data_IF_260993113214
#
_entry.id   IF_260993113214
#
_cell.length_a   1.000
_cell.length_b   1.000
_cell.length_c   1.000
_cell.angle_alpha   90.00
_cell.angle_beta   90.00
_cell.angle_gamma   90.00
#
_symmetry.space_group_name_H-M   'P 1'
#
loop_
_entity.id
_entity.type
_entity.pdbx_description
1 polymer ?
#
# COMPACT_ATOMS: atom_id res chain seq x y z
N UNK A 1 69.59 -1.38 -22.86
CA UNK A 1 68.53 -1.70 -22.39
C UNK A 1 67.17 -1.48 -23.30
N UNK A 2 67.44 -0.74 -24.04
CA UNK A 2 65.69 -0.60 -24.97
C UNK A 2 65.18 -1.96 -25.75
N UNK A 3 66.30 -2.84 -26.21
CA UNK A 3 65.99 -4.01 -26.69
C UNK A 3 65.60 -5.07 -25.84
N UNK A 4 65.84 -5.15 -24.77
CA UNK A 4 65.62 -6.43 -23.58
C UNK A 4 63.99 -5.99 -23.14
N UNK A 5 63.54 -4.50 -23.03
CA UNK A 5 62.45 -4.52 -22.92
C UNK A 5 61.14 -4.37 -24.35
N UNK A 6 61.92 -3.96 -25.10
CA UNK A 6 61.61 -4.76 -26.16
C UNK A 6 60.62 -6.33 -26.53
N UNK A 7 61.44 -7.10 -26.20
CA UNK A 7 61.51 -8.35 -25.84
C UNK A 7 60.67 -8.97 -24.66
N UNK A 8 60.71 -8.20 -23.63
CA UNK A 8 59.95 -8.58 -22.65
C UNK A 8 58.53 -8.50 -22.72
N UNK A 9 57.99 -7.30 -23.98
CA UNK A 9 56.74 -6.83 -23.98
C UNK A 9 56.40 -7.58 -24.80
N UNK A 10 57.00 -8.34 -26.13
CA UNK A 10 56.85 -9.16 -26.64
C UNK A 10 56.47 -10.26 -26.38
N UNK A 11 56.87 -11.11 -25.33
CA UNK A 11 56.80 -12.05 -24.67
C UNK A 11 55.57 -12.15 -24.01
N UNK A 12 55.37 -10.72 -23.15
CA UNK A 12 53.99 -10.58 -22.60
C UNK A 12 52.87 -10.38 -23.47
N UNK A 13 53.08 -10.27 -24.78
CA UNK A 13 51.74 -9.98 -25.42
C UNK A 13 51.39 -11.59 -26.05
N UNK A 14 52.65 -12.47 -26.33
CA UNK A 14 52.01 -14.06 -26.88
C UNK A 14 51.94 -14.72 -25.83
N UNK A 15 52.34 -14.58 -24.83
CA UNK A 15 51.62 -15.15 -23.48
C UNK A 15 50.35 -14.36 -23.15
N UNK A 16 50.19 -13.54 -23.22
CA UNK A 16 48.47 -12.77 -23.25
C UNK A 16 47.63 -13.08 -23.98
N UNK A 17 48.07 -13.79 -25.51
CA UNK A 17 47.36 -14.19 -26.68
C UNK A 17 47.10 -15.80 -26.36
N UNK A 18 48.40 -16.68 -26.36
CA UNK A 18 48.02 -18.14 -25.89
C UNK A 18 46.79 -18.19 -24.27
N UNK A 19 47.02 -17.34 -23.56
CA UNK A 19 46.08 -17.35 -22.36
C UNK A 19 44.84 -16.81 -23.07
N UNK A 20 44.62 -15.88 -23.98
CA UNK A 20 43.26 -15.84 -24.52
C UNK A 20 42.39 -16.68 -25.36
N UNK A 21 43.15 -17.85 -26.48
CA UNK A 21 43.65 -18.85 -27.12
C UNK A 21 42.70 -19.82 -25.94
N UNK A 22 43.52 -20.14 -24.59
CA UNK A 22 43.41 -21.30 -23.81
C UNK A 22 41.86 -20.65 -22.95
N UNK A 23 41.58 -19.58 -22.56
CA UNK A 23 40.33 -19.46 -22.40
C UNK A 23 39.21 -19.36 -23.41
N UNK A 24 39.61 -19.23 -24.55
CA UNK A 24 38.59 -19.34 -26.41
C UNK A 24 38.12 -20.91 -26.06
N UNK A 25 39.39 -21.82 -26.10
CA UNK A 25 39.06 -23.57 -26.40
C UNK A 25 38.66 -23.89 -24.89
N UNK A 26 38.65 -23.17 -23.63
CA UNK A 26 37.53 -23.65 -22.48
C UNK A 26 36.38 -23.51 -22.71
N UNK A 27 36.29 -22.14 -22.95
CA UNK A 27 34.76 -21.41 -23.12
C UNK A 27 34.14 -22.45 -24.23
N UNK A 28 34.97 -22.64 -25.46
CA UNK A 28 34.25 -23.94 -26.72
C UNK A 28 34.14 -25.00 -26.19
N UNK A 29 34.92 -25.81 -25.05
CA UNK A 29 34.66 -27.16 -25.06
C UNK A 29 33.58 -27.04 -23.41
N UNK A 30 32.89 -25.79 -22.45
CA UNK A 30 32.07 -25.72 -21.91
C UNK A 30 30.95 -25.95 -22.95
N UNK A 31 30.14 -26.89 -22.38
CA UNK A 31 28.79 -27.27 -23.29
C UNK A 31 28.00 -25.72 -22.70
N UNK A 32 27.09 -25.76 -23.51
CA UNK A 32 26.10 -24.06 -23.78
C UNK A 32 25.37 -24.27 -22.24
N UNK A 33 24.95 -25.33 -21.31
CA UNK A 33 24.13 -25.41 -20.50
C UNK A 33 24.03 -24.09 -18.73
N UNK A 34 25.37 -23.65 -18.91
CA UNK A 34 25.61 -22.90 -17.91
C UNK A 34 25.01 -21.29 -17.74
N UNK A 35 24.63 -21.11 -19.23
CA UNK A 35 24.40 -19.25 -19.14
C UNK A 35 22.92 -19.47 -19.43
N UNK A 36 21.95 -20.12 -19.48
CA UNK A 36 20.27 -20.42 -19.85
C UNK A 36 19.76 -20.30 -18.34
N UNK A 37 20.61 -21.28 -17.40
CA UNK A 37 19.98 -21.41 -15.98
C UNK A 37 20.19 -19.74 -15.63
N UNK A 38 21.08 -19.12 -15.63
CA UNK A 38 21.04 -17.44 -14.69
C UNK A 38 20.04 -16.68 -14.99
N UNK A 39 19.45 -16.51 -15.97
CA UNK A 39 18.57 -15.51 -16.29
C UNK A 39 16.85 -16.29 -15.60
N UNK A 40 17.08 -17.67 -15.77
CA UNK A 40 15.11 -18.24 -15.25
C UNK A 40 16.14 -18.30 -13.60
N UNK A 41 17.11 -18.37 -13.56
CA UNK A 41 17.20 -17.94 -12.00
C UNK A 41 16.91 -16.72 -11.31
N UNK A 42 17.52 -15.63 -12.01
CA UNK A 42 17.11 -14.56 -11.58
C UNK A 42 15.17 -14.01 -11.81
N UNK A 43 14.72 -14.46 -13.16
CA UNK A 43 13.37 -14.76 -12.93
C UNK A 43 12.50 -15.02 -11.55
N UNK A 44 12.76 -16.45 -11.50
CA UNK A 44 12.41 -17.30 -10.44
C UNK A 44 12.22 -16.24 -9.00
N UNK A 45 13.97 -15.34 -8.59
CA UNK A 45 14.61 -14.73 -7.66
C UNK A 45 13.16 -13.49 -7.54
N UNK A 46 12.90 -12.99 -8.42
CA UNK A 46 12.21 -11.43 -8.90
C UNK A 46 10.52 -12.08 -8.99
N UNK A 47 10.12 -12.88 -9.07
CA UNK A 47 8.63 -13.46 -9.22
C UNK A 47 8.49 -13.88 -7.34
N UNK A 48 9.93 -14.49 -6.23
CA UNK A 48 9.68 -14.72 -5.16
C UNK A 48 9.36 -13.35 -4.73
N UNK A 49 10.21 -12.17 -4.95
CA UNK A 49 10.03 -10.82 -4.21
C UNK A 49 9.15 -10.29 -5.25
N UNK A 50 8.43 -10.20 -5.87
CA UNK A 50 7.06 -9.47 -6.18
C UNK A 50 6.44 -10.70 -5.59
N UNK A 51 5.97 -11.79 -5.36
CA UNK A 51 4.78 -11.93 -4.02
C UNK A 51 5.21 -12.17 -2.98
N UNK A 52 6.23 -11.66 -2.32
CA UNK A 52 6.85 -10.86 -1.26
C UNK A 52 6.04 -9.53 -1.21
N UNK A 53 6.13 -9.27 -1.61
CA UNK A 53 6.11 -7.19 -1.71
C UNK A 53 4.06 -7.54 -1.80
N UNK A 54 3.66 -8.53 -2.87
CA UNK A 54 2.59 -8.45 -3.01
C UNK A 54 1.78 -8.80 -1.91
N UNK A 55 1.97 -9.85 -1.10
CA UNK A 55 1.38 -10.57 0.58
C UNK A 55 1.86 -9.18 1.26
N UNK A 56 2.83 -8.65 1.68
CA UNK A 56 2.91 -7.40 2.14
C UNK A 56 2.04 -6.24 2.05
N UNK A 57 1.94 -5.85 1.05
CA UNK A 57 0.45 -5.02 0.47
C UNK A 57 -0.74 -5.18 0.79
N UNK A 58 -1.14 -6.55 0.73
CA UNK A 58 -2.74 -7.38 1.31
C UNK A 58 -1.98 -7.01 2.72
N UNK A 59 -1.89 -7.72 3.61
CA UNK A 59 -1.14 -7.60 4.96
C UNK A 59 -1.55 -5.97 5.66
N UNK A 60 -0.96 -5.00 4.94
CA UNK A 60 -0.99 -3.62 4.51
C UNK A 60 -2.69 -3.73 4.88
N UNK A 61 -3.16 -3.52 3.51
CA UNK A 61 -4.41 -3.37 3.17
C UNK A 61 -5.80 -3.94 4.54
N UNK A 62 -5.61 -5.29 4.54
CA UNK A 62 -6.14 -5.64 5.83
C UNK A 62 -5.80 -5.10 7.12
N UNK A 63 -4.81 -4.76 7.64
CA UNK A 63 -4.27 -4.46 8.79
C UNK A 63 -5.37 -2.69 8.54
N UNK A 64 -5.35 -1.66 7.42
CA UNK A 64 -5.53 -0.61 7.83
C UNK A 64 -6.84 -0.58 7.67
N UNK A 65 -7.36 -1.59 6.62
CA UNK A 65 -9.33 -1.75 6.85
C UNK A 65 -9.79 -2.15 8.29
N UNK A 66 -9.00 -2.70 9.49
CA UNK A 66 -9.39 -2.87 10.85
C UNK A 66 -8.90 -1.57 11.65
N UNK A 67 -7.57 -0.48 11.43
CA UNK A 67 -7.46 0.29 12.28
C UNK A 67 -8.30 1.34 12.41
N UNK A 68 -8.73 2.03 13.13
CA UNK A 68 -9.39 3.19 13.00
C UNK A 68 -8.66 4.35 13.24
N UNK A 69 -8.82 5.25 12.20
CA UNK A 69 -7.93 6.30 11.54
C UNK A 69 -7.43 7.26 12.60
N UNK A 70 -7.86 7.75 13.90
CA UNK A 70 -7.31 7.82 15.10
C UNK A 70 -6.11 7.33 15.36
N UNK A 71 -5.81 6.04 15.34
CA UNK A 71 -4.80 5.44 15.78
C UNK A 71 -3.76 5.52 14.60
N UNK A 72 -3.84 6.25 13.59
CA UNK A 72 -2.85 6.62 12.34
C UNK A 72 -2.08 7.53 12.60
N UNK A 73 -1.23 7.44 12.41
CA UNK A 73 0.26 8.62 12.63
C UNK A 73 0.20 9.28 11.18
N UNK A 74 0.98 10.63 10.86
CA UNK A 74 1.01 11.03 9.27
C UNK A 74 1.25 10.30 8.79
N UNK A 75 2.47 9.25 8.68
CA UNK A 75 3.20 8.56 7.75
C UNK A 75 2.32 7.44 7.39
N UNK A 76 1.49 6.60 8.09
CA UNK A 76 0.89 5.92 7.83
C UNK A 76 -0.48 6.66 7.29
N UNK A 77 -0.83 7.99 7.33
CA UNK A 77 -2.06 8.75 6.53
C UNK A 77 -0.92 8.55 4.85
N UNK A 78 -0.28 9.35 5.02
CA UNK A 78 0.48 9.14 4.02
C UNK A 78 0.33 8.02 2.80
N UNK A 79 0.90 7.20 3.87
CA UNK A 79 0.98 5.60 2.75
C UNK A 79 -0.45 5.35 2.30
N UNK A 80 -1.61 5.31 3.36
CA UNK A 80 -2.77 4.58 3.05
C UNK A 80 -3.36 5.47 1.86
N UNK A 81 -3.07 6.72 1.58
CA UNK A 81 -3.46 7.79 0.76
C UNK A 81 -2.66 7.45 -0.60
N UNK A 82 -1.38 7.05 -0.82
CA UNK A 82 -0.32 7.14 -1.78
C UNK A 82 -0.85 5.57 -2.36
N UNK A 83 -0.60 4.69 -1.52
CA UNK A 83 -1.24 3.14 -1.57
C UNK A 83 -2.56 2.35 -2.25
N UNK A 84 -3.32 3.46 -1.02
CA UNK A 84 -4.26 2.18 -1.20
C UNK A 84 -6.26 3.47 -1.46
N UNK A 85 -5.66 4.24 -1.40
CA UNK A 85 -6.90 4.97 -1.72
C UNK A 85 -7.66 5.21 -3.18
N UNK A 86 -8.45 4.13 -3.07
CA UNK A 86 -9.59 3.77 -3.70
C UNK A 86 -9.86 4.34 -4.62
N UNK A 87 -9.47 5.26 -5.52
CA UNK A 87 -10.03 6.33 -6.60
C UNK A 87 -9.56 5.89 -8.10
N UNK A 88 -9.96 6.11 -8.91
CA UNK A 88 -9.69 5.90 -10.21
C UNK A 88 -9.40 4.82 -11.29
N UNK A 89 -10.57 3.76 -11.07
CA UNK A 89 -10.12 2.21 -12.07
C UNK A 89 -11.24 1.66 -12.23
N UNK A 90 -12.55 1.96 -11.54
CA UNK A 90 -13.61 1.25 -11.60
C UNK A 90 -15.35 1.77 -11.85
N UNK A 91 -15.55 2.75 -12.60
CA UNK A 91 -16.93 3.32 -12.23
C UNK A 91 -17.30 3.40 -14.31
N UNK A 92 -18.07 2.19 -14.15
CA UNK A 92 -18.82 2.16 -15.22
C UNK A 92 -20.07 2.22 -14.90
N UNK A 93 -20.81 3.93 -14.95
CA UNK A 93 -21.69 4.26 -14.73
C UNK A 93 -22.76 3.99 -15.88
N UNK A 94 -23.46 3.18 -15.23
CA UNK A 94 -25.04 2.89 -15.92
C UNK A 94 -25.57 4.21 -15.06
N UNK A 95 -26.14 5.24 -15.91
CA UNK A 95 -27.07 5.97 -15.38
C UNK A 95 -28.76 4.96 -15.49
N UNK A 96 -29.78 5.00 -14.35
CA UNK A 96 -31.34 4.98 -14.64
C UNK A 96 -31.46 5.66 -13.45
N UNK A 97 -32.48 6.53 -13.81
CA UNK A 97 -33.54 7.29 -13.40
C UNK A 97 -33.94 7.07 -12.26
N UNK A 98 -34.80 8.31 -11.39
CA UNK A 98 -35.65 8.27 -9.99
C UNK A 98 -37.06 7.44 -10.41
N UNK A 99 -37.41 6.83 -9.43
CA UNK A 99 -38.76 7.09 -8.69
C UNK A 99 -38.75 6.61 -7.55
N UNK A 100 -39.68 7.75 -6.47
CA UNK A 100 -40.33 7.85 -5.36
C UNK A 100 -40.91 6.06 -4.70
N UNK A 101 -40.54 6.11 -3.13
CA UNK A 101 -41.98 6.17 -2.63
C UNK A 101 -41.40 5.79 -0.81
N UNK A 102 -42.51 6.21 0.07
CA UNK A 102 -42.10 6.28 1.21
C UNK A 102 -42.95 4.47 1.98
N UNK A 103 -42.24 3.77 3.17
CA UNK A 103 -42.85 3.74 3.94
C UNK A 103 -42.06 2.97 4.98
N UNK A 104 -42.01 3.62 6.50
CA UNK A 104 -42.73 2.66 7.62
C UNK A 104 -41.88 0.87 7.78
N UNK A 105 -41.58 0.52 9.18
CA UNK A 105 -41.51 -0.57 9.91
C UNK A 105 -40.17 -1.02 10.07
N UNK A 106 -39.88 -0.95 11.39
CA UNK A 106 -39.39 -1.88 12.35
C UNK A 106 -38.91 -3.10 12.31
N UNK A 107 -37.60 -3.55 13.15
CA UNK A 107 -37.43 -4.65 13.55
C UNK A 107 -36.33 -5.63 13.32
N UNK A 108 -35.57 -5.72 14.21
CA UNK A 108 -34.67 -7.28 14.41
C UNK A 108 -33.75 -7.84 13.84
N UNK A 109 -32.81 -7.73 14.57
CA UNK A 109 -31.29 -9.23 14.45
C UNK A 109 -30.29 -9.05 13.31
N UNK A 110 -29.20 -8.83 13.98
CA UNK A 110 -28.02 -9.48 14.00
C UNK A 110 -27.28 -9.88 12.86
N UNK A 111 -26.17 -9.63 13.03
CA UNK A 111 -24.82 -10.16 12.27
C UNK A 111 -23.87 -9.24 11.13
N UNK A 112 -22.82 -9.39 11.37
CA UNK A 112 -22.07 -8.86 9.98
C UNK A 112 -21.60 -7.15 9.23
N UNK A 113 -20.62 -6.96 10.37
CA UNK A 113 -19.70 -6.19 9.54
C UNK A 113 -20.22 -4.85 8.36
N UNK A 114 -20.63 -3.84 8.50
CA UNK A 114 -20.79 -2.77 7.81
C UNK A 114 -19.91 -2.67 6.83
N UNK A 115 -19.93 -2.92 5.80
CA UNK A 115 -19.92 -3.00 4.51
C UNK A 115 -19.94 -0.71 4.51
N UNK A 116 -18.66 -0.46 4.11
CA UNK A 116 -18.59 1.03 3.61
C UNK A 116 -19.95 1.06 2.54
N UNK A 117 -21.21 1.47 3.16
CA UNK A 117 -22.04 2.26 2.16
C UNK A 117 -21.94 3.99 2.48
N UNK A 118 -21.69 4.28 1.13
CA UNK A 118 -21.29 5.83 0.97
C UNK A 118 -22.63 6.33 1.12
N UNK A 119 -22.27 7.29 2.36
CA UNK A 119 -24.00 8.31 2.44
C UNK A 119 -25.17 7.60 3.55
N UNK A 120 -25.06 7.76 4.60
CA UNK A 120 -26.04 7.57 5.72
C UNK A 120 -24.68 8.35 6.71
N UNK A 121 -25.77 9.80 6.84
CA UNK A 121 -25.19 10.26 8.57
C UNK A 121 -25.40 9.36 9.62
N UNK A 122 -24.64 8.31 10.31
CA UNK A 122 -24.86 7.55 11.39
C UNK A 122 -24.17 8.80 12.74
N UNK A 123 -25.70 8.87 13.36
CA UNK A 123 -24.98 9.32 14.81
C UNK A 123 -24.49 8.52 16.09
N UNK A 124 -23.77 9.36 16.38
CA UNK A 124 -22.89 8.63 17.53
C UNK A 124 -23.16 8.85 18.70
N UNK A 125 -23.07 8.29 19.69
CA UNK A 125 -23.12 8.12 20.64
C UNK A 125 -22.53 8.03 21.63
N UNK A 126 -21.75 8.78 22.45
CA UNK A 126 -21.08 8.70 23.35
C UNK A 126 -20.25 8.93 24.96
N UNK A 127 -20.87 7.70 25.82
CA UNK A 127 -20.73 7.89 27.35
C UNK A 127 -19.62 8.36 27.80
N UNK A 128 -19.93 9.25 28.52
CA UNK A 128 -18.54 9.94 29.55
C UNK A 128 -18.59 10.29 30.60
N UNK A 129 -17.80 10.44 31.89
CA UNK A 129 -18.53 11.38 33.04
C UNK A 129 -18.48 12.82 32.98
N UNK A 130 -19.13 13.63 33.87
CA UNK A 130 -19.68 14.78 34.15
C UNK A 130 -17.91 15.78 34.11
N UNK A 131 -18.16 16.89 33.13
CA UNK A 131 -16.77 17.46 33.05
C UNK A 131 -17.17 18.20 31.95
N UNK A 132 -15.69 19.05 31.13
CA UNK A 132 -15.73 19.81 30.20
C UNK A 132 -15.31 18.88 28.99
N UNK A 133 -15.29 19.05 27.84
CA UNK A 133 -15.00 18.56 26.73
C UNK A 133 -14.94 19.03 25.53
N UNK A 134 -13.62 18.78 24.63
CA UNK A 134 -13.59 19.43 23.08
C UNK A 134 -13.77 18.63 22.34
N UNK A 135 -14.78 18.83 21.39
CA UNK A 135 -15.53 17.81 20.28
C UNK A 135 -15.22 18.29 18.67
N UNK A 136 -14.08 17.17 18.10
CA UNK A 136 -14.10 17.78 16.99
C UNK A 136 -14.01 16.86 16.28
N UNK A 137 -15.22 17.41 14.99
CA UNK A 137 -15.39 16.54 13.60
C UNK A 137 -14.55 16.97 12.99
N UNK A 138 -14.25 15.68 11.66
CA UNK A 138 -13.07 16.27 10.15
C UNK A 138 -14.18 15.79 9.27
N UNK A 139 -14.11 16.23 7.92
CA UNK A 139 -14.55 15.46 7.09
C UNK A 139 -13.56 14.85 5.99
N UNK A 140 -13.89 14.56 4.50
CA UNK A 140 -12.81 13.80 3.86
C UNK A 140 -11.96 15.13 3.07
N UNK A 141 -13.05 16.23 2.90
CA UNK A 141 -12.03 17.23 2.55
C UNK A 141 -11.03 17.87 3.37
N UNK A 142 -11.27 17.32 4.82
CA UNK A 142 -9.88 18.38 5.83
C UNK A 142 -10.69 19.04 6.77
N UNK A 143 -11.97 19.80 6.31
CA UNK A 143 -12.87 20.81 7.27
C UNK A 143 -12.69 20.22 8.21
N UNK A 144 -12.53 21.40 9.36
CA UNK A 144 -12.98 20.69 10.79
C UNK A 144 -13.76 21.51 11.84
N UNK A 145 -14.42 21.10 11.92
CA UNK A 145 -15.28 21.63 13.70
C UNK A 145 -15.33 21.07 14.83
N UNK A 146 -15.11 22.49 15.44
CA UNK A 146 -14.67 21.82 16.95
C UNK A 146 -15.57 22.22 18.02
N UNK A 147 -16.67 21.72 18.51
CA UNK A 147 -17.36 22.00 20.06
C UNK A 147 -17.02 22.17 21.13
N UNK A 148 -17.08 22.97 21.97
CA UNK A 148 -16.79 22.55 23.41
C UNK A 148 -17.95 22.55 24.61
N UNK A 149 -18.08 21.54 25.09
CA UNK A 149 -19.53 21.35 26.13
C UNK A 149 -19.67 20.98 26.84
N UNK A 150 -19.85 21.47 28.28
CA UNK A 150 -19.64 21.13 29.67
C UNK A 150 -21.24 20.19 29.94
N UNK A 151 -20.69 19.19 30.27
CA UNK A 151 -21.51 17.66 30.37
C UNK A 151 -21.77 17.58 31.93
N UNK A 152 -22.74 17.67 32.60
CA UNK A 152 -23.55 17.15 33.83
C UNK A 152 -23.78 16.05 34.07
N UNK A 153 -23.85 15.17 35.48
CA UNK A 153 -24.22 14.22 35.40
C UNK A 153 -25.81 13.79 35.06
N UNK A 154 -25.80 12.24 33.99
CA UNK A 154 -27.23 12.33 33.58
C UNK A 154 -27.57 13.13 32.66
N UNK A 155 -27.06 13.88 32.14
CA UNK A 155 -27.39 15.12 30.65
C UNK A 155 -26.50 14.41 29.49
N UNK A 156 -27.53 14.94 28.60
CA UNK A 156 -27.52 14.51 27.25
C UNK A 156 -26.73 15.78 26.17
N UNK A 157 -26.20 15.80 25.59
CA UNK A 157 -26.98 16.46 24.31
C UNK A 157 -25.81 16.15 22.65
N UNK A 158 -26.86 16.75 22.27
CA UNK A 158 -26.85 16.44 20.71
C UNK A 158 -25.93 17.15 20.15
N UNK A 159 -25.02 16.75 18.95
CA UNK A 159 -24.00 18.00 18.44
C UNK A 159 -23.99 17.16 17.29
N UNK A 160 -24.51 18.38 15.74
CA UNK A 160 -24.62 18.32 14.63
C UNK A 160 -23.48 19.29 14.40
N UNK A 161 -22.72 18.61 13.34
CA UNK A 161 -21.66 18.70 12.60
C UNK A 161 -21.87 18.99 11.01
N UNK A 162 -21.74 20.11 10.81
CA UNK A 162 -22.04 20.55 8.96
C UNK A 162 -20.54 21.12 8.77
N UNK A 163 -19.83 19.60 8.23
CA UNK A 163 -18.55 19.85 7.44
C UNK A 163 -18.30 19.43 5.83
#
# INVERSE_FOLDING_TARGET
MARAVLERARRRREEEEQQREQREQQRAREPPALHRQHPARLGAAFASLGGLLQRAAAECEEYYRCVPAWRCNEHEVKHICRYHSRQAGEEEFKSSKEEKNASTVESSQATTCPQRTRKASKDIYIEVSPGTYSITATSEDMVKQTHVVDISAGQSIDLTFVL
#
